data_IF_835127344082
#
_entry.id   IF_835127344082
#
_cell.length_a   1.000
_cell.length_b   1.000
_cell.length_c   1.000
_cell.angle_alpha   90.00
_cell.angle_beta   90.00
_cell.angle_gamma   90.00
#
_symmetry.space_group_name_H-M   'P 1'
#
loop_
_entity.id
_entity.type
_entity.pdbx_description
1 polymer ?
#
# COMPACT_ATOMS: atom_id res chain seq x y z
N UNK A 1 -29.31 21.58 9.62
CA UNK A 1 -27.93 20.83 10.13
C UNK A 1 -28.62 19.64 10.24
N UNK A 2 -29.56 19.38 10.65
CA UNK A 2 -29.54 17.74 10.26
C UNK A 2 -29.23 16.86 8.48
N UNK A 3 -30.09 17.45 7.75
CA UNK A 3 -30.31 17.27 6.25
C UNK A 3 -28.89 16.82 6.08
N UNK A 4 -27.59 18.18 6.58
CA UNK A 4 -26.45 17.57 6.06
C UNK A 4 -25.78 16.29 7.20
N UNK A 5 -26.02 16.04 8.09
CA UNK A 5 -25.58 14.60 8.45
C UNK A 5 -26.45 13.68 7.60
N UNK A 6 -27.66 13.63 7.89
CA UNK A 6 -27.83 12.17 6.64
C UNK A 6 -27.44 12.24 5.27
N UNK A 7 -27.22 13.31 4.41
CA UNK A 7 -26.41 13.71 2.84
C UNK A 7 -24.90 12.55 3.49
N UNK A 8 -24.43 12.90 4.55
CA UNK A 8 -22.93 12.49 4.84
C UNK A 8 -22.86 10.35 4.82
N UNK A 9 -24.34 10.56 5.99
CA UNK A 9 -24.35 8.83 6.04
C UNK A 9 -24.61 7.95 5.11
N UNK A 10 -25.53 8.53 4.34
CA UNK A 10 -25.97 7.89 2.80
C UNK A 10 -25.17 7.64 1.60
N UNK A 11 -24.04 8.86 1.63
CA UNK A 11 -22.96 8.68 0.84
C UNK A 11 -21.86 7.66 1.41
N UNK A 12 -21.69 7.73 2.63
CA UNK A 12 -20.93 6.79 3.64
C UNK A 12 -20.62 5.48 3.43
N UNK A 13 -22.50 4.88 3.66
CA UNK A 13 -22.87 3.51 3.44
C UNK A 13 -22.58 3.16 1.76
N UNK A 14 -23.68 4.14 1.11
CA UNK A 14 -22.95 3.66 -0.45
C UNK A 14 -21.45 3.42 -0.73
N UNK A 15 -20.79 4.01 -0.62
CA UNK A 15 -19.18 3.42 -0.51
C UNK A 15 -18.87 2.67 0.21
N UNK A 16 -19.35 2.66 1.43
CA UNK A 16 -19.01 1.20 2.20
C UNK A 16 -19.23 -0.10 1.10
N UNK A 17 -20.68 0.23 0.81
CA UNK A 17 -21.41 -1.10 -0.30
C UNK A 17 -20.48 -1.47 -1.44
N UNK A 18 -20.10 -0.07 -2.29
CA UNK A 18 -19.35 -0.33 -3.20
C UNK A 18 -17.84 -0.73 -3.45
N UNK A 19 -17.20 -0.62 -1.91
CA UNK A 19 -16.01 -0.95 -1.51
C UNK A 19 -16.14 -2.64 -1.50
N UNK A 20 -17.09 -3.17 -0.64
CA UNK A 20 -17.47 -4.23 -0.49
C UNK A 20 -18.05 -5.50 -2.06
N UNK A 21 -18.17 -4.94 -2.84
CA UNK A 21 -18.55 -5.65 -4.35
C UNK A 21 -17.31 -4.99 -5.08
N UNK A 22 -16.46 -4.07 -5.11
CA UNK A 22 -15.81 -4.18 -5.49
C UNK A 22 -14.21 -5.78 -4.85
N UNK A 23 -14.26 -5.56 -3.65
CA UNK A 23 -13.31 -6.43 -2.90
C UNK A 23 -14.09 -8.03 -3.34
N UNK A 24 -15.55 -7.87 -3.80
CA UNK A 24 -15.06 -9.43 -4.19
C UNK A 24 -15.46 -9.69 -5.77
N UNK A 25 -15.44 -8.63 -6.20
CA UNK A 25 -15.24 -8.67 -8.08
C UNK A 25 -13.49 -8.94 -7.73
N UNK A 26 -13.13 -8.48 -7.01
CA UNK A 26 -11.16 -8.62 -7.27
C UNK A 26 -11.24 -9.90 -6.55
N UNK A 27 -11.72 -10.22 -5.57
CA UNK A 27 -11.39 -12.22 -4.91
C UNK A 27 -11.58 -12.80 -6.35
N UNK A 28 -12.08 -12.34 -7.37
CA UNK A 28 -12.65 -12.94 -8.29
C UNK A 28 -11.79 -13.22 -9.83
N UNK A 29 -10.91 -12.42 -9.55
CA UNK A 29 -9.78 -11.83 -10.71
C UNK A 29 -9.30 -13.23 -11.27
N UNK A 30 -9.12 -13.35 -12.38
CA UNK A 30 -8.99 -14.26 -13.37
C UNK A 30 -7.82 -13.88 -14.51
N UNK A 31 -7.33 -12.62 -14.63
CA UNK A 31 -7.11 -11.83 -15.80
C UNK A 31 -5.79 -12.49 -15.63
N UNK A 32 -4.83 -12.84 -14.92
CA UNK A 32 -3.53 -13.30 -15.14
C UNK A 32 -3.13 -14.56 -15.44
N UNK A 33 -4.33 -15.62 -15.01
CA UNK A 33 -4.64 -16.84 -15.44
C UNK A 33 -5.18 -16.90 -17.23
N UNK A 34 -6.01 -15.85 -17.09
CA UNK A 34 -6.52 -15.97 -18.30
C UNK A 34 -5.24 -15.21 -19.85
N UNK A 35 -4.67 -14.49 -19.04
CA UNK A 35 -3.22 -14.09 -19.99
C UNK A 35 -2.25 -15.08 -19.90
N UNK A 36 -2.10 -16.33 -19.46
CA UNK A 36 -1.15 -17.02 -19.43
C UNK A 36 -0.17 -16.51 -18.42
N UNK A 37 -0.29 -15.87 -17.22
CA UNK A 37 0.72 -15.22 -16.72
C UNK A 37 1.07 -15.93 -15.26
N UNK A 38 -0.03 -16.34 -14.49
CA UNK A 38 -0.25 -17.21 -13.35
C UNK A 38 -1.04 -18.75 -14.00
N UNK A 39 -0.83 -19.39 -12.93
CA UNK A 39 -1.32 -21.20 -13.05
C UNK A 39 -2.68 -20.50 -12.03
N UNK A 40 -2.78 -20.15 -10.95
CA UNK A 40 -4.03 -19.62 -10.38
C UNK A 40 -3.97 -18.13 -9.83
N UNK A 41 -4.91 -17.59 -9.62
CA UNK A 41 -5.09 -16.09 -9.36
C UNK A 41 -5.58 -16.56 -8.03
N UNK A 42 -5.00 -15.79 -6.97
CA UNK A 42 -5.35 -15.12 -5.22
C UNK A 42 -4.82 -14.41 -4.85
N UNK A 43 -5.61 -13.26 -4.76
CA UNK A 43 -5.46 -11.96 -4.61
C UNK A 43 -5.45 -11.45 -3.71
N UNK A 44 -4.59 -11.20 -3.11
CA UNK A 44 -4.65 -10.96 -1.13
C UNK A 44 -4.37 -9.89 -1.01
N UNK A 45 -5.27 -8.54 -0.40
CA UNK A 45 -5.81 -7.60 0.24
C UNK A 45 -5.84 -7.56 1.49
N UNK A 46 -6.12 -6.17 2.61
CA UNK A 46 -7.31 -6.31 3.39
C UNK A 46 -7.68 -4.90 3.67
N UNK A 47 -8.45 -5.07 4.33
CA UNK A 47 -8.95 -3.38 5.13
C UNK A 47 -10.11 -2.82 4.82
N UNK A 48 -10.84 -1.60 5.38
CA UNK A 48 -12.05 -1.51 5.43
C UNK A 48 -12.70 -0.15 4.98
N UNK A 49 -13.65 0.24 4.44
CA UNK A 49 -14.30 1.74 3.61
C UNK A 49 -13.73 2.67 4.98
N UNK A 50 -13.88 2.39 6.62
CA UNK A 50 -13.58 4.12 6.79
C UNK A 50 -12.14 4.33 7.39
N UNK A 51 -11.11 3.06 7.00
CA UNK A 51 -9.47 3.64 6.26
C UNK A 51 -9.08 4.93 5.39
N UNK A 52 -8.24 5.68 5.81
CA UNK A 52 -8.11 6.78 5.45
C UNK A 52 -6.39 6.63 5.32
N UNK A 53 -5.70 5.35 5.35
CA UNK A 53 -4.34 5.47 5.47
C UNK A 53 -4.22 4.23 4.10
N UNK A 54 -3.49 4.49 3.24
CA UNK A 54 -3.33 3.40 2.33
C UNK A 54 -1.67 2.73 1.85
N UNK A 55 -1.39 2.12 1.89
CA UNK A 55 -0.29 1.34 2.52
C UNK A 55 -0.43 -0.06 0.59
N UNK A 56 0.49 -0.10 -0.16
CA UNK A 56 0.84 -0.46 -1.40
C UNK A 56 2.15 -0.95 -1.46
N UNK A 57 1.96 -2.03 -1.89
CA UNK A 57 3.14 -2.83 -1.79
C UNK A 57 3.85 -3.19 -3.05
N UNK A 58 4.65 -4.15 -3.23
CA UNK A 58 5.23 -4.48 -4.84
C UNK A 58 4.30 -5.90 -5.26
N UNK A 59 3.84 -6.77 -4.28
CA UNK A 59 3.30 -7.83 -4.49
C UNK A 59 3.13 -8.75 -3.39
N UNK A 60 2.06 -10.02 -3.44
CA UNK A 60 1.94 -10.85 -2.11
C UNK A 60 3.52 -11.95 -2.32
N UNK A 61 3.75 -12.61 -1.60
CA UNK A 61 5.07 -13.45 -1.50
C UNK A 61 4.27 -14.93 -1.42
N UNK A 62 4.33 -15.95 -1.27
CA UNK A 62 4.55 -17.21 -1.10
C UNK A 62 4.08 -16.79 0.09
N UNK A 63 4.42 -17.20 1.13
CA UNK A 63 3.07 -16.89 2.53
C UNK A 63 2.00 -15.95 2.85
N UNK A 64 1.83 -15.02 1.93
CA UNK A 64 0.69 -14.17 1.81
C UNK A 64 -0.24 -14.84 1.10
N UNK A 65 -0.05 -15.37 0.12
CA UNK A 65 -0.88 -16.47 -0.81
C UNK A 65 -1.34 -17.32 -0.03
N UNK A 66 -0.34 -18.27 0.73
CA UNK A 66 -0.88 -19.63 1.99
C UNK A 66 -1.67 -18.90 2.91
N UNK A 67 -2.05 -17.25 3.35
CA UNK A 67 -2.79 -17.32 4.73
C UNK A 67 -3.44 -16.65 4.29
N UNK A 68 -3.63 -15.52 3.10
CA UNK A 68 -4.35 -14.82 2.47
C UNK A 68 -4.49 -13.62 3.01
N UNK A 69 -3.17 -13.47 3.75
CA UNK A 69 -3.55 -11.66 4.40
C UNK A 69 -1.98 -11.48 3.96
N UNK A 70 -1.82 -9.98 3.55
CA UNK A 70 -0.64 -8.98 3.22
C UNK A 70 -0.13 -8.79 4.41
N UNK A 71 1.24 -9.05 4.11
CA UNK A 71 2.44 -8.63 4.71
C UNK A 71 2.69 -9.15 5.74
N UNK A 72 2.43 -10.67 5.65
CA UNK A 72 2.11 -11.95 6.79
C UNK A 72 3.84 -12.65 6.51
N UNK A 73 4.75 -12.70 5.53
CA UNK A 73 5.80 -12.86 5.61
C UNK A 73 7.00 -12.06 6.17
N UNK A 74 8.23 -12.80 5.96
CA UNK A 74 9.77 -12.01 6.15
C UNK A 74 9.56 -10.81 6.54
N UNK A 75 9.15 -10.02 4.86
CA UNK A 75 9.67 -8.72 4.93
C UNK A 75 8.20 -8.08 5.68
N UNK A 76 6.89 -8.62 5.61
CA UNK A 76 5.71 -7.71 6.03
C UNK A 76 6.36 -8.03 7.49
N UNK A 77 6.87 -8.80 8.49
CA UNK A 77 7.30 -9.13 9.56
C UNK A 77 8.15 -7.56 10.22
N UNK A 78 8.94 -7.33 8.99
CA UNK A 78 9.67 -6.25 9.01
C UNK A 78 9.07 -4.89 8.94
N UNK A 79 8.46 -4.92 8.06
CA UNK A 79 7.41 -3.39 7.73
C UNK A 79 6.73 -3.63 8.90
N UNK A 80 6.09 -4.36 9.89
CA UNK A 80 5.45 -4.14 10.88
C UNK A 80 6.29 -3.54 12.29
N UNK A 81 6.93 -4.03 12.10
CA UNK A 81 8.37 -3.55 13.18
C UNK A 81 8.60 -2.30 12.55
N UNK A 82 8.77 -1.30 11.71
CA UNK A 82 8.50 -0.12 11.32
C UNK A 82 7.52 0.45 11.62
N UNK A 83 6.55 -0.04 11.27
CA UNK A 83 5.46 0.48 11.65
C UNK A 83 5.12 1.20 13.29
N UNK A 84 5.42 -0.18 14.22
CA UNK A 84 5.49 -0.14 15.52
C UNK A 84 6.47 1.21 15.71
N UNK A 85 7.63 1.56 14.92
CA UNK A 85 8.61 2.17 15.44
C UNK A 85 8.18 3.76 15.60
N UNK A 86 7.10 4.04 14.17
CA UNK A 86 6.25 4.85 13.57
C UNK A 86 4.82 5.08 14.66
N UNK A 87 4.91 5.06 14.93
CA UNK A 87 3.57 4.89 16.61
C UNK A 87 2.91 4.44 16.66
N UNK A 88 2.32 2.56 15.89
CA UNK A 88 1.60 1.87 15.76
C UNK A 88 1.83 1.15 16.97
N UNK A 89 0.75 0.49 18.17
CA UNK A 89 0.76 0.06 19.01
C UNK A 89 1.25 -1.64 19.03
N UNK A 90 1.06 -2.35 17.71
CA UNK A 90 1.65 -3.10 16.93
C UNK A 90 1.31 -3.51 16.07
N UNK A 91 1.24 -4.75 14.94
CA UNK A 91 1.22 -4.97 14.00
C UNK A 91 -0.33 -5.26 13.46
N UNK A 92 -1.55 -5.51 14.96
CA UNK A 92 -2.58 -5.91 14.36
C UNK A 92 -3.30 -4.03 14.72
N UNK A 93 -2.42 -3.62 15.08
CA UNK A 93 -2.90 -1.99 15.30
C UNK A 93 -2.47 -1.36 13.81
N UNK A 94 -1.53 -1.31 13.47
CA UNK A 94 -1.60 -1.14 11.67
C UNK A 94 -2.83 -1.40 10.99
N UNK A 95 -2.37 -2.64 11.52
CA UNK A 95 -3.80 -3.12 10.09
C UNK A 95 -5.34 -2.97 10.23
N UNK A 96 -5.72 -2.93 11.79
CA UNK A 96 -7.20 -1.94 11.72
C UNK A 96 -6.81 -0.46 10.83
N UNK A 97 -6.06 0.60 11.07
CA UNK A 97 -5.35 1.29 10.56
C UNK A 97 -5.34 1.81 9.30
N UNK A 98 -4.36 0.74 8.82
CA UNK A 98 -4.32 1.15 7.26
C UNK A 98 -4.81 0.05 6.31
N UNK A 99 -5.36 0.60 5.05
CA UNK A 99 -5.78 -0.65 3.92
C UNK A 99 -4.56 -0.71 3.62
N UNK A 100 -4.18 -2.14 3.26
CA UNK A 100 -3.19 -2.92 2.69
C UNK A 100 -3.34 -3.17 1.12
N UNK A 101 -3.04 -3.14 0.50
CA UNK A 101 -2.52 -3.68 -0.89
C UNK A 101 -1.43 -3.85 -1.81
N UNK A 102 -1.05 -4.02 -3.02
CA UNK A 102 -0.15 -4.02 -3.47
C UNK A 102 0.18 -3.63 -4.99
N UNK A 103 1.00 -3.22 -6.09
CA UNK A 103 1.31 -2.66 -7.33
C UNK A 103 0.17 -4.27 -8.23
N UNK A 104 0.57 -5.64 -7.92
CA UNK A 104 -0.28 -6.75 -8.13
C UNK A 104 -0.63 -7.43 -6.80
N UNK A 105 -2.03 -7.95 -6.71
CA UNK A 105 -2.33 -8.51 -5.52
C UNK A 105 -2.30 -10.29 -5.68
N UNK A 106 -1.88 -10.91 -7.00
CA UNK A 106 -1.50 -12.24 -6.65
C UNK A 106 -0.17 -12.26 -6.77
N UNK A 107 0.46 -13.51 -5.95
CA UNK A 107 1.96 -13.99 -5.91
C UNK A 107 2.57 -14.16 -7.01
N UNK A 108 3.61 -13.61 -7.63
CA UNK A 108 3.75 -13.85 -9.13
C UNK A 108 4.96 -14.60 -9.55
N UNK A 109 4.92 -15.59 -8.18
CA UNK A 109 6.12 -17.38 -8.30
C UNK A 109 7.40 -16.74 -7.99
N UNK A 110 8.20 -17.67 -7.67
CA UNK A 110 9.13 -17.84 -7.26
C UNK A 110 10.13 -16.75 -8.20
N UNK A 111 11.78 -16.61 -8.01
CA UNK A 111 12.77 -15.94 -8.87
C UNK A 111 13.13 -17.33 -9.47
N UNK A 112 13.61 -17.46 -11.35
CA UNK A 112 14.19 -18.18 -11.60
C UNK A 112 15.68 -18.53 -11.17
N UNK A 113 16.39 -17.59 -10.65
CA UNK A 113 17.39 -17.63 -10.43
C UNK A 113 17.50 -18.06 -9.01
N UNK A 114 16.72 -18.50 -8.10
CA UNK A 114 16.78 -18.41 -6.49
C UNK A 114 16.47 -17.58 -5.73
N UNK A 115 16.46 -17.84 -4.85
CA UNK A 115 16.77 -16.25 -3.24
C UNK A 115 15.40 -15.63 -3.24
N UNK A 116 14.57 -15.98 -3.65
CA UNK A 116 13.34 -15.38 -3.48
C UNK A 116 11.90 -15.11 -4.44
N UNK A 117 11.11 -14.21 -4.50
CA UNK A 117 10.00 -14.30 -4.90
C UNK A 117 10.63 -13.14 -6.07
N UNK A 118 9.97 -13.58 -7.50
CA UNK A 118 9.97 -12.47 -8.67
C UNK A 118 9.26 -11.32 -8.84
N UNK A 119 10.10 -10.29 -8.85
CA UNK A 119 9.27 -8.84 -9.23
C UNK A 119 7.68 -9.47 -10.39
N UNK A 120 6.55 -8.93 -10.34
CA UNK A 120 5.68 -8.69 -11.25
C UNK A 120 6.46 -8.11 -12.32
N UNK A 121 5.71 -8.79 -13.84
CA UNK A 121 5.84 -7.81 -15.08
C UNK A 121 4.91 -6.89 -15.24
N UNK A 122 5.58 -5.95 -16.14
CA UNK A 122 4.89 -5.04 -16.82
C UNK A 122 3.34 -5.52 -16.68
N UNK A 123 3.31 -6.08 -17.55
CA UNK A 123 2.05 -6.95 -18.03
C UNK A 123 1.21 -7.50 -16.81
N UNK A 124 1.92 -8.11 -15.83
CA UNK A 124 1.00 -8.43 -14.68
C UNK A 124 0.71 -6.92 -13.74
N UNK A 125 0.88 -6.35 -13.91
CA UNK A 125 1.11 -4.53 -12.89
C UNK A 125 -0.40 -4.10 -14.05
N UNK A 126 0.30 -3.92 -15.48
CA UNK A 126 -0.54 -3.51 -16.48
C UNK A 126 -2.67 -4.35 -16.20
N UNK A 127 -2.58 -5.86 -16.07
CA UNK A 127 -4.00 -6.29 -15.98
C UNK A 127 -4.26 -5.95 -14.75
N UNK A 128 -3.58 -5.61 -13.49
CA UNK A 128 -4.17 -5.38 -11.89
C UNK A 128 -4.39 -4.18 -12.16
N UNK A 129 -3.81 -2.87 -12.30
CA UNK A 129 -3.96 -1.52 -12.14
C UNK A 129 -5.53 -1.07 -12.18
N UNK A 130 -6.57 -1.41 -12.84
CA UNK A 130 -7.78 -1.00 -12.67
C UNK A 130 -8.66 -1.54 -11.25
N UNK A 131 -7.81 -2.38 -10.34
CA UNK A 131 -8.24 -2.51 -9.47
C UNK A 131 -7.77 -1.45 -8.21
N UNK A 132 -6.54 -1.36 -8.38
CA UNK A 132 -6.04 -0.21 -7.51
C UNK A 132 -6.59 1.39 -8.06
N UNK A 133 -6.49 1.21 -8.92
CA UNK A 133 -7.63 2.74 -9.60
C UNK A 133 -9.28 2.68 -9.11
N UNK A 134 -9.88 1.33 -8.80
CA UNK A 134 -11.25 1.39 -8.35
C UNK A 134 -10.89 1.76 -6.86
N UNK A 135 -10.15 1.25 -6.36
CA UNK A 135 -9.63 1.09 -4.88
C UNK A 135 -9.46 2.86 -4.60
N UNK A 136 -8.75 3.45 -5.18
CA UNK A 136 -8.48 4.56 -5.11
C UNK A 136 -9.71 5.94 -5.09
N UNK A 137 -10.57 5.65 -6.08
CA UNK A 137 -11.57 6.11 -6.31
C UNK A 137 -12.78 6.03 -5.53
N UNK A 138 -12.75 4.71 -4.45
CA UNK A 138 -14.03 4.39 -3.69
C UNK A 138 -12.97 4.76 -1.89
N UNK A 139 -11.94 4.20 -1.88
CA UNK A 139 -11.48 4.75 -0.26
C UNK A 139 -11.30 6.09 0.35
N UNK A 140 -10.72 6.45 -1.18
CA UNK A 140 -10.69 8.18 -1.06
C UNK A 140 -9.49 8.37 0.08
N UNK A 141 -8.04 7.72 0.03
CA UNK A 141 -7.18 7.61 1.14
C UNK A 141 -6.67 8.88 1.17
N UNK A 142 -6.21 9.59 2.68
CA UNK A 142 -5.50 11.03 2.42
C UNK A 142 -4.13 10.69 2.45
N UNK A 143 -3.76 9.37 3.59
CA UNK A 143 -2.36 9.41 3.49
C UNK A 143 -1.91 7.50 2.58
N UNK A 144 -1.24 8.34 1.44
CA UNK A 144 -0.66 6.82 1.03
C UNK A 144 0.61 6.43 0.82
N UNK A 145 1.18 5.71 1.12
CA UNK A 145 2.45 4.60 1.49
C UNK A 145 3.05 3.93 0.60
N UNK A 146 3.55 4.06 -0.35
CA UNK A 146 4.08 3.64 -1.11
C UNK A 146 5.82 2.80 -0.81
N UNK A 147 5.26 1.43 -1.06
CA UNK A 147 6.32 0.40 -0.55
C UNK A 147 7.44 -0.03 -1.32
N UNK A 148 8.58 0.44 -1.43
CA UNK A 148 9.28 -0.24 -2.78
C UNK A 148 9.29 0.62 -3.54
N UNK A 149 10.40 0.72 -4.79
CA UNK A 149 10.14 1.14 -5.70
C UNK A 149 9.23 1.10 -7.07
N UNK A 150 8.99 0.04 -7.19
CA UNK A 150 7.07 -0.09 -7.87
C UNK A 150 6.18 0.66 -7.71
N UNK A 151 6.01 0.05 -6.09
CA UNK A 151 4.74 1.74 -5.82
C UNK A 151 5.15 2.90 -5.82
N UNK A 152 6.60 3.29 -5.62
CA UNK A 152 6.98 4.78 -5.45
C UNK A 152 6.56 5.08 -7.20
N UNK A 153 6.97 4.47 -8.51
CA UNK A 153 7.20 4.61 -9.11
C UNK A 153 5.48 5.22 -9.83
N UNK A 154 5.09 4.19 -9.37
CA UNK A 154 2.95 4.33 -9.36
C UNK A 154 2.62 5.79 -9.20
N UNK A 155 2.73 6.57 -7.86
CA UNK A 155 2.41 7.61 -7.36
C UNK A 155 3.76 9.08 -7.42
N UNK A 156 4.93 8.36 -7.80
CA UNK A 156 5.81 9.46 -7.87
C UNK A 156 6.74 9.16 -8.62
N UNK A 157 6.47 9.15 -10.64
CA UNK A 157 7.18 8.74 -11.48
C UNK A 157 8.44 9.51 -11.58
N UNK A 158 9.29 8.99 -11.65
CA UNK A 158 10.81 10.15 -12.05
C UNK A 158 11.50 9.95 -10.79
N UNK A 159 11.02 9.64 -9.41
CA UNK A 159 11.80 9.77 -7.83
C UNK A 159 12.38 8.02 -8.13
N UNK A 160 13.48 8.77 -7.10
CA UNK A 160 14.39 7.50 -6.37
C UNK A 160 14.03 7.29 -5.67
N UNK A 161 14.32 6.10 -4.71
CA UNK A 161 14.14 5.71 -3.41
C UNK A 161 15.21 6.86 -2.39
N UNK A 162 16.22 7.36 -3.05
CA UNK A 162 17.01 8.06 -1.98
C UNK A 162 16.32 8.99 -2.06
N UNK A 163 16.21 9.84 -3.10
CA UNK A 163 15.00 11.25 -2.93
C UNK A 163 13.91 10.97 -2.46
N UNK A 164 13.23 10.14 -2.41
CA UNK A 164 12.03 10.15 -1.61
C UNK A 164 11.57 9.56 -0.74
N UNK A 165 12.30 8.77 -0.22
CA UNK A 165 11.91 8.23 1.59
C UNK A 165 12.92 9.36 2.51
N UNK A 166 11.74 9.23 3.55
CA UNK A 166 12.24 10.46 4.44
C UNK A 166 11.69 11.92 4.19
N UNK A 167 10.85 12.17 2.99
CA UNK A 167 10.22 13.45 2.38
C UNK A 167 8.51 12.86 1.96
N UNK A 168 8.12 14.05 2.49
CA UNK A 168 6.23 14.21 2.12
C UNK A 168 6.34 14.57 0.78
N UNK A 169 5.09 14.26 -0.10
CA UNK A 169 4.71 14.51 -0.94
C UNK A 169 3.08 14.79 -1.46
N UNK A 170 3.09 15.64 -2.18
CA UNK A 170 1.34 16.36 -2.41
C UNK A 170 1.19 15.20 -3.96
N UNK A 171 -0.21 15.19 -4.04
CA UNK A 171 -0.48 14.14 -5.71
C UNK A 171 -0.08 14.90 -7.02
N UNK A 172 1.18 15.98 -7.02
CA UNK A 172 1.38 16.57 -8.15
C UNK A 172 3.28 15.97 -8.04
N UNK A 173 3.53 15.41 -7.00
CA UNK A 173 4.64 15.11 -6.89
C UNK A 173 5.98 15.97 -5.99
N UNK A 174 5.33 17.30 -6.17
CA UNK A 174 5.99 18.40 -4.86
C UNK A 174 6.49 17.79 -3.78
N UNK A 175 7.23 18.44 -3.13
CA UNK A 175 7.26 18.44 -1.50
C UNK A 175 6.30 19.43 -1.03
N UNK A 176 5.59 18.61 0.17
CA UNK A 176 4.49 18.77 0.61
C UNK A 176 4.94 19.70 1.56
N UNK A 177 6.10 20.07 2.02
CA UNK A 177 6.17 20.87 3.31
C UNK A 177 5.35 20.57 4.35
N UNK A 178 4.32 21.49 4.81
CA UNK A 178 3.71 22.17 5.68
C UNK A 178 2.06 21.75 5.35
N UNK A 179 1.98 21.77 3.80
CA UNK A 179 0.62 21.41 3.46
C UNK A 179 0.28 19.63 3.43
N UNK A 180 -0.97 20.40 3.92
CA UNK A 180 -2.19 18.80 4.09
C UNK A 180 -3.32 18.54 3.19
N UNK A 181 -2.84 18.61 1.93
CA UNK A 181 -3.62 18.46 0.58
C UNK A 181 -3.48 17.10 0.49
N UNK A 182 -4.94 16.71 0.68
CA UNK A 182 -4.76 15.00 0.43
C UNK A 182 -4.81 14.30 -1.30
N UNK A 183 -4.87 13.80 -1.77
CA UNK A 183 -3.49 12.37 -0.71
C UNK A 183 -2.30 12.86 -0.64
N UNK A 184 -1.66 12.76 0.36
CA UNK A 184 -0.40 12.91 0.59
C UNK A 184 0.46 11.35 0.65
N UNK A 185 1.71 11.50 0.65
CA UNK A 185 2.49 10.41 -0.26
C UNK A 185 3.76 10.28 0.61
N UNK A 186 4.07 9.32 1.58
CA UNK A 186 4.42 8.96 2.03
C UNK A 186 5.49 7.82 1.99
N UNK A 187 6.78 7.55 0.94
CA UNK A 187 7.53 6.72 0.62
C UNK A 187 8.27 5.70 1.66
N UNK A 188 8.08 4.73 1.43
CA UNK A 188 8.59 3.58 2.52
C UNK A 188 9.79 2.56 1.60
N UNK A 189 11.08 2.00 1.91
CA UNK A 189 12.09 1.38 1.45
C UNK A 189 10.93 0.22 1.11
N UNK A 190 11.70 -1.07 0.24
CA UNK A 190 11.29 -2.00 0.23
C UNK A 190 11.75 -2.95 1.91
N UNK A 191 10.81 -3.63 2.56
CA UNK A 191 11.54 -4.11 3.87
C UNK A 191 12.14 -5.61 3.66
N UNK A 192 11.98 -6.00 2.57
CA UNK A 192 12.93 -7.16 2.27
C UNK A 192 14.39 -7.60 2.99
N UNK A 193 14.80 -8.40 3.19
CA UNK A 193 16.24 -8.85 3.69
C UNK A 193 16.73 -8.63 2.24
N UNK A 194 16.24 -8.58 1.28
CA UNK A 194 17.07 -8.72 -0.58
C UNK A 194 17.44 -7.29 -0.60
N UNK A 195 16.84 -6.44 -0.17
CA UNK A 195 17.18 -4.96 -0.45
C UNK A 195 17.80 -4.72 0.16
N UNK A 196 19.23 -4.10 -0.44
CA UNK A 196 20.58 -3.95 -0.15
C UNK A 196 20.43 -2.11 0.34
N UNK A 197 19.38 -1.88 0.32
CA UNK A 197 19.03 -0.11 0.23
C UNK A 197 19.42 0.16 2.08
N UNK A 198 19.07 -0.13 2.88
CA UNK A 198 19.24 -0.29 4.30
C UNK A 198 20.31 -0.42 4.73
N UNK A 199 21.49 -1.08 4.05
CA UNK A 199 22.67 -1.40 4.16
C UNK A 199 23.58 0.15 4.34
N UNK A 200 23.35 1.30 3.55
CA UNK A 200 23.69 2.35 4.05
C UNK A 200 23.19 3.38 5.25
N UNK A 201 24.46 3.66 6.27
CA UNK A 201 23.23 3.91 7.50
C UNK A 201 22.87 5.22 6.92
N UNK A 202 23.38 6.13 6.04
CA UNK A 202 22.73 7.54 5.52
C UNK A 202 20.88 7.17 5.02
N UNK A 203 21.08 6.00 4.40
CA UNK A 203 19.59 5.07 4.10
C UNK A 203 18.56 5.03 5.02
N UNK A 204 19.45 4.57 6.48
CA UNK A 204 18.44 4.26 7.24
C UNK A 204 18.07 5.21 8.06
N UNK A 205 18.46 6.40 8.23
CA UNK A 205 18.31 7.74 8.59
C UNK A 205 17.32 8.13 7.91
N UNK A 206 16.89 8.03 6.39
CA UNK A 206 15.95 9.02 5.53
C UNK A 206 14.46 7.72 6.30
N UNK A 207 14.81 6.09 6.53
CA UNK A 207 13.75 5.53 7.12
C UNK A 207 13.48 6.23 8.44
N UNK A 208 14.12 6.58 9.25
CA UNK A 208 14.06 7.13 10.39
C UNK A 208 13.23 8.26 10.53
N UNK A 209 13.34 9.04 9.80
CA UNK A 209 12.57 10.15 9.23
C UNK A 209 11.34 10.42 8.78
N UNK A 210 11.03 9.07 7.59
CA UNK A 210 10.15 8.95 7.42
C UNK A 210 9.01 8.92 8.32
N UNK A 211 10.20 7.37 9.47
CA UNK A 211 8.78 6.97 10.54
C UNK A 211 8.30 7.77 11.57
N UNK A 212 9.57 8.80 11.51
CA UNK A 212 8.78 10.14 12.92
C UNK A 212 7.82 10.58 12.37
N UNK A 213 7.63 10.67 10.75
CA UNK A 213 6.64 11.59 10.77
C UNK A 213 5.24 10.87 10.82
N UNK A 214 5.22 9.05 10.68
CA UNK A 214 3.63 8.88 10.82
C UNK A 214 2.88 8.99 11.68
N UNK A 215 3.25 8.97 13.04
CA UNK A 215 2.35 9.54 13.84
C UNK A 215 1.31 10.72 13.55
N UNK A 216 1.79 11.66 13.21
CA UNK A 216 1.29 12.90 12.80
C UNK A 216 0.01 12.55 11.71
N UNK A 217 0.89 12.41 10.53
CA UNK A 217 0.19 11.98 9.38
C UNK A 217 -0.54 11.00 9.57
N UNK A 218 -0.52 9.83 10.33
CA UNK A 218 -1.76 9.18 10.54
C UNK A 218 -2.74 9.93 11.15
N UNK A 219 -2.81 10.52 12.78
CA UNK A 219 -3.76 11.07 13.05
C UNK A 219 -4.46 12.14 12.32
N UNK A 220 -3.66 12.69 11.41
CA UNK A 220 -4.37 13.80 10.46
C UNK A 220 -5.07 13.01 9.27
N UNK A 221 -4.99 11.97 8.81
CA UNK A 221 -5.59 11.31 7.79
C UNK A 221 -6.66 10.88 8.54
N UNK A 222 -7.01 10.00 10.00
CA UNK A 222 -8.17 9.79 10.63
C UNK A 222 -8.86 10.73 11.18
N UNK A 223 -8.37 11.59 11.28
CA UNK A 223 -9.75 12.94 11.67
C UNK A 223 -10.26 13.56 10.79
N UNK A 224 -10.26 13.69 9.40
CA UNK A 224 -10.76 14.03 8.22
C UNK A 224 -11.22 12.90 7.21
#
# INVERSE_FOLDING_TARGET
MERLLHSGAVESASRASALAALQRAHRACTRCVDAGLLEAARPVFSGNPGQRVLLVGQAPGRVEREVSRPFAGRAGRQLMRWLERGGFADGEDARRRIYMTAMTTCFPGPSRHGGGDRRPSAREVSLCAPWLDSLLALLRPRLILPVGSLALQRFLPGLRLDDAVGRLFDVSGADAGDVRTPPLHLPLPHPSGQSRWLNDPRRARLLDRALAMLPDLVAWAEAG
#
